data_IF_172824862338
#
_entry.id   IF_172824862338
#
_cell.length_a   1.000
_cell.length_b   1.000
_cell.length_c   1.000
_cell.angle_alpha   90.00
_cell.angle_beta   90.00
_cell.angle_gamma   90.00
#
_symmetry.space_group_name_H-M   'P 1'
#
loop_
_entity.id
_entity.type
_entity.pdbx_description
1 polymer ?
#
# COMPACT_ATOMS: atom_id res chain seq x y z
N UNK A 1 45.97 50.94 -1.25
CA UNK A 1 47.15 49.93 -1.25
C UNK A 1 48.96 50.70 -0.78
N UNK A 2 48.85 52.22 -1.14
CA UNK A 2 49.86 52.60 -1.02
C UNK A 2 50.31 52.87 0.34
N UNK A 3 49.68 53.57 1.44
CA UNK A 3 49.77 53.30 2.78
C UNK A 3 50.10 51.74 3.32
N UNK A 4 49.53 50.69 2.89
CA UNK A 4 50.13 49.49 3.01
C UNK A 4 51.42 49.19 2.81
N UNK A 5 52.01 49.87 1.52
CA UNK A 5 53.31 49.61 0.94
C UNK A 5 54.39 50.30 1.50
N UNK A 6 54.23 51.18 1.97
CA UNK A 6 55.25 52.31 2.77
C UNK A 6 55.43 52.28 4.41
N UNK A 7 54.36 51.28 5.12
CA UNK A 7 54.56 51.12 6.42
C UNK A 7 54.04 49.47 6.64
N UNK A 8 55.34 48.66 6.76
CA UNK A 8 55.25 46.87 7.19
C UNK A 8 54.60 47.00 8.27
N UNK A 9 54.57 47.69 9.46
CA UNK A 9 54.49 47.50 10.86
C UNK A 9 52.86 47.76 11.10
N UNK A 10 52.10 48.45 10.10
CA UNK A 10 50.31 48.42 10.00
C UNK A 10 50.33 47.25 10.00
N UNK A 11 50.66 46.51 9.36
CA UNK A 11 50.10 44.96 9.48
C UNK A 11 49.94 44.54 10.89
N UNK A 12 51.03 44.46 11.53
CA UNK A 12 51.07 43.93 12.92
C UNK A 12 50.33 44.73 13.65
N UNK A 13 50.16 45.79 13.63
CA UNK A 13 49.62 46.82 14.53
C UNK A 13 47.87 46.50 14.20
N UNK A 14 47.65 45.92 13.08
CA UNK A 14 46.21 45.99 12.90
C UNK A 14 45.94 44.32 13.36
N UNK A 15 46.85 43.59 12.83
CA UNK A 15 46.80 42.18 13.67
C UNK A 15 46.44 42.13 14.81
N UNK A 16 47.34 42.39 15.48
CA UNK A 16 47.48 43.01 17.19
C UNK A 16 46.18 43.19 18.31
N UNK A 17 45.36 43.63 17.09
CA UNK A 17 44.18 44.41 17.37
C UNK A 17 43.59 43.58 17.05
N UNK A 18 43.28 42.11 15.70
CA UNK A 18 42.12 41.80 15.74
C UNK A 18 41.62 42.33 14.43
N UNK A 19 41.81 43.42 14.02
CA UNK A 19 41.33 44.01 12.50
C UNK A 19 42.31 43.11 11.38
N UNK A 20 41.63 42.51 10.17
CA UNK A 20 42.14 42.17 8.96
C UNK A 20 42.12 43.34 8.12
N UNK A 21 42.74 43.68 7.57
CA UNK A 21 43.34 44.62 6.47
C UNK A 21 42.87 43.69 5.01
N UNK A 22 41.97 44.36 4.32
CA UNK A 22 41.11 44.06 3.46
C UNK A 22 41.28 44.80 2.30
N UNK A 23 41.76 43.81 0.69
CA UNK A 23 41.09 44.89 0.02
C UNK A 23 39.57 44.79 -0.55
N UNK A 24 39.09 45.91 -1.40
CA UNK A 24 37.42 45.66 -1.57
C UNK A 24 37.02 44.37 -1.95
N UNK A 25 38.22 43.62 -3.04
CA UNK A 25 37.82 42.68 -3.76
C UNK A 25 37.55 41.47 -2.81
N UNK A 26 38.72 41.30 -1.85
CA UNK A 26 38.99 40.50 -0.85
C UNK A 26 37.20 40.03 0.01
N UNK A 27 37.16 41.52 0.70
CA UNK A 27 35.54 41.75 1.29
C UNK A 27 34.57 41.07 0.48
N UNK A 28 34.62 41.62 -0.46
CA UNK A 28 33.18 40.84 -1.50
C UNK A 28 33.56 39.36 -1.70
N UNK A 29 34.49 38.73 -1.76
CA UNK A 29 34.85 37.06 -1.54
C UNK A 29 34.60 36.62 -0.85
N UNK A 30 35.26 37.30 0.44
CA UNK A 30 34.74 36.25 2.15
C UNK A 30 33.34 36.92 2.44
N UNK A 31 32.55 37.83 2.22
CA UNK A 31 31.08 37.94 2.05
C UNK A 31 30.18 37.31 1.37
N UNK A 32 30.59 36.72 0.07
CA UNK A 32 30.23 36.02 -0.89
C UNK A 32 30.16 34.22 -0.08
N UNK A 33 31.66 34.02 0.12
CA UNK A 33 31.47 32.69 1.06
C UNK A 33 31.15 32.07 2.49
N UNK A 34 30.78 33.49 3.31
CA UNK A 34 29.63 33.19 3.99
C UNK A 34 27.87 33.22 3.92
N UNK A 35 27.67 33.96 2.55
CA UNK A 35 26.00 33.82 1.75
C UNK A 35 26.48 32.40 1.56
N UNK A 36 27.21 31.75 1.03
CA UNK A 36 26.94 30.64 0.22
C UNK A 36 27.24 29.31 1.23
N UNK A 37 28.18 29.37 2.26
CA UNK A 37 27.70 28.74 3.33
C UNK A 37 26.51 28.97 3.88
N UNK A 38 25.83 29.41 4.37
CA UNK A 38 24.76 29.65 4.87
C UNK A 38 23.11 29.15 4.18
N UNK A 39 23.96 29.33 2.41
CA UNK A 39 22.74 28.82 1.78
C UNK A 39 22.76 26.90 1.79
N UNK A 40 24.14 26.62 1.90
CA UNK A 40 24.76 25.16 2.19
C UNK A 40 23.84 24.44 3.03
N UNK A 41 24.18 25.80 4.38
CA UNK A 41 23.39 25.11 5.45
C UNK A 41 22.39 24.49 5.64
N UNK A 42 21.55 25.64 4.73
CA UNK A 42 20.44 25.52 4.75
C UNK A 42 19.84 24.52 3.97
N UNK A 43 20.26 24.31 2.64
CA UNK A 43 20.08 23.09 1.89
C UNK A 43 20.33 21.78 2.89
N UNK A 44 21.08 21.78 3.50
CA UNK A 44 22.30 20.14 3.89
C UNK A 44 20.32 19.79 5.04
N UNK A 45 20.02 21.37 5.85
CA UNK A 45 19.00 20.85 6.90
C UNK A 45 17.83 19.94 5.83
N UNK A 46 17.48 20.58 5.14
CA UNK A 46 16.35 20.52 3.81
C UNK A 46 16.55 18.94 3.84
N UNK A 47 17.65 18.34 3.08
CA UNK A 47 18.07 17.17 2.51
C UNK A 47 17.79 16.00 3.49
N UNK A 48 18.57 16.43 4.89
CA UNK A 48 18.39 15.43 6.21
C UNK A 48 16.63 15.58 6.37
N UNK A 49 15.74 16.27 6.30
CA UNK A 49 14.70 16.06 6.79
C UNK A 49 14.00 15.48 5.15
N UNK A 50 14.29 15.82 4.13
CA UNK A 50 13.46 14.73 2.79
C UNK A 50 14.37 13.32 3.11
N UNK A 51 15.69 12.72 3.59
CA UNK A 51 15.76 11.77 3.68
C UNK A 51 15.23 10.74 4.88
N UNK A 52 14.52 12.05 5.85
CA UNK A 52 14.24 11.20 7.43
C UNK A 52 12.78 10.89 6.59
N UNK A 53 11.98 11.55 6.18
CA UNK A 53 10.49 11.94 5.16
C UNK A 53 10.47 10.32 4.79
N UNK A 54 11.35 10.81 3.70
CA UNK A 54 11.42 9.25 2.82
C UNK A 54 11.78 8.03 3.33
N UNK A 55 12.68 7.74 4.62
CA UNK A 55 12.96 6.62 4.74
C UNK A 55 11.54 6.06 6.06
N UNK A 56 11.09 6.86 6.92
CA UNK A 56 9.49 6.79 7.43
C UNK A 56 8.41 6.43 5.95
N UNK A 57 8.73 7.19 5.26
CA UNK A 57 7.37 6.85 4.30
C UNK A 57 7.41 5.65 3.64
N UNK A 58 8.97 4.83 3.38
CA UNK A 58 9.35 3.25 2.91
C UNK A 58 8.89 2.55 3.97
N UNK A 59 9.56 2.70 5.19
CA UNK A 59 9.00 1.73 5.98
C UNK A 59 7.48 1.60 6.12
N UNK A 60 6.28 2.74 6.21
CA UNK A 60 5.40 2.84 6.28
C UNK A 60 4.33 2.02 4.76
N UNK A 61 5.29 2.16 3.64
CA UNK A 61 4.73 1.57 2.80
C UNK A 61 5.21 0.04 3.12
N UNK A 62 6.24 -0.47 3.42
CA UNK A 62 6.68 -1.80 3.61
C UNK A 62 5.76 -2.44 4.30
N UNK A 63 5.07 -1.78 6.08
CA UNK A 63 4.13 -2.34 7.04
C UNK A 63 2.50 -2.24 6.24
N UNK A 64 2.66 -1.30 5.06
CA UNK A 64 1.10 -1.53 4.25
C UNK A 64 1.02 -2.81 3.65
N UNK A 65 2.16 -3.20 2.83
CA UNK A 65 2.36 -4.37 1.80
C UNK A 65 1.88 -5.45 2.55
N UNK A 66 2.90 -5.68 3.70
CA UNK A 66 2.11 -7.33 4.56
C UNK A 66 0.96 -6.88 5.14
N UNK A 67 0.11 -6.03 5.43
CA UNK A 67 -1.18 -5.24 5.79
C UNK A 67 -1.88 -5.99 4.60
N UNK A 68 -1.99 -5.32 3.33
CA UNK A 68 -2.55 -6.21 2.20
C UNK A 68 -2.25 -6.79 1.99
N UNK A 69 -1.42 -7.64 1.77
CA UNK A 69 -1.26 -9.11 1.94
C UNK A 69 -1.61 -10.40 2.64
N UNK A 70 -1.51 -9.83 4.16
CA UNK A 70 -2.91 -10.49 4.69
C UNK A 70 -3.97 -10.29 4.78
N UNK A 71 -4.81 -9.21 4.22
CA UNK A 71 -6.35 -9.43 3.60
C UNK A 71 -6.34 -9.75 2.24
N UNK A 72 -5.40 -10.12 1.70
CA UNK A 72 -5.61 -11.21 0.52
C UNK A 72 -5.58 -12.64 0.88
N UNK A 73 -4.68 -13.16 1.75
CA UNK A 73 -4.55 -14.45 2.53
C UNK A 73 -6.67 -14.41 2.75
N UNK A 74 -6.99 -13.77 4.01
CA UNK A 74 -8.11 -13.69 4.68
C UNK A 74 -9.28 -13.79 3.46
N UNK A 75 -9.44 -13.54 2.10
CA UNK A 75 -10.25 -13.34 1.24
C UNK A 75 -9.89 -14.68 0.75
N UNK A 76 -8.93 -14.97 0.50
CA UNK A 76 -8.82 -16.33 0.05
C UNK A 76 -9.40 -17.42 0.83
N UNK A 77 -9.12 -17.63 2.11
CA UNK A 77 -9.60 -18.38 3.37
C UNK A 77 -11.25 -18.13 3.27
N UNK A 78 -12.08 -16.83 2.94
CA UNK A 78 -13.08 -16.91 3.07
C UNK A 78 -14.23 -17.06 1.91
N UNK A 79 -13.39 -17.20 0.80
CA UNK A 79 -13.68 -17.76 -0.72
C UNK A 79 -13.65 -19.24 -0.27
N UNK A 80 -12.84 -19.93 0.02
CA UNK A 80 -13.02 -21.22 0.59
C UNK A 80 -13.63 -21.57 1.13
N UNK A 81 -13.95 -21.14 2.59
CA UNK A 81 -15.19 -21.37 3.63
C UNK A 81 -16.60 -21.29 2.42
N UNK A 82 -16.14 -20.29 1.66
CA UNK A 82 -17.59 -19.87 1.23
C UNK A 82 -18.16 -21.25 -0.01
N UNK A 83 -17.13 -21.69 -0.84
CA UNK A 83 -17.11 -22.64 -1.80
C UNK A 83 -17.37 -24.17 -0.77
N UNK A 84 -16.96 -24.18 0.39
CA UNK A 84 -17.29 -25.31 0.85
C UNK A 84 -18.72 -25.40 1.56
N UNK A 85 -19.11 -24.39 2.03
CA UNK A 85 -20.41 -24.26 2.32
C UNK A 85 -21.56 -24.36 1.36
N UNK A 86 -21.11 -23.75 -0.16
CA UNK A 86 -21.97 -24.08 -1.18
C UNK A 86 -21.75 -25.62 -1.66
N UNK A 87 -20.90 -26.57 -1.37
CA UNK A 87 -21.07 -27.49 -1.57
C UNK A 87 -21.88 -28.05 -0.67
N UNK A 88 -21.68 -27.73 0.48
CA UNK A 88 -22.75 -28.84 1.63
C UNK A 88 -23.84 -28.31 1.43
N UNK A 89 -24.74 -27.44 0.77
CA UNK A 89 -25.36 -26.75 0.63
C UNK A 89 -26.30 -27.15 -0.60
N UNK A 90 -25.67 -27.13 -1.68
CA UNK A 90 -26.17 -27.67 -3.36
C UNK A 90 -25.34 -28.35 -3.81
N UNK A 91 -24.10 -28.42 -3.96
CA UNK A 91 -23.01 -28.81 -4.88
C UNK A 91 -23.25 -30.14 -4.66
N UNK A 92 -22.62 -30.30 -3.78
CA UNK A 92 -21.82 -31.77 -3.25
C UNK A 92 -22.20 -32.83 -3.13
N UNK A 93 -21.86 -34.66 -3.01
CA UNK A 93 -22.46 -35.35 -2.98
C UNK A 93 -23.01 -35.55 -1.48
N UNK A 94 -24.26 -35.49 -1.82
CA UNK A 94 -25.44 -36.00 -0.19
C UNK A 94 -25.18 -34.64 0.20
N UNK A 95 -25.42 -33.24 -0.17
CA UNK A 95 -25.57 -32.24 0.15
C UNK A 95 -26.94 -31.67 0.58
N UNK A 96 -27.78 -30.93 1.29
CA UNK A 96 -28.54 -30.85 2.56
C UNK A 96 -30.00 -30.78 1.25
N UNK A 97 -29.67 -30.10 0.52
CA UNK A 97 -30.80 -29.58 -0.85
C UNK A 97 -31.57 -31.10 -1.36
N UNK A 98 -30.40 -31.51 -1.97
CA UNK A 98 -30.76 -33.10 -2.26
C UNK A 98 -31.07 -34.39 -1.60
N UNK A 99 -30.87 -34.41 -0.17
CA UNK A 99 -31.04 -34.66 0.55
C UNK A 99 -32.91 -34.72 1.32
N UNK A 100 -33.16 -33.51 1.51
CA UNK A 100 -34.52 -32.44 1.86
C UNK A 100 -35.36 -33.23 0.42
N UNK A 101 -34.61 -32.77 -0.30
CA UNK A 101 -35.45 -33.91 -1.65
C UNK A 101 -36.36 -35.55 -1.66
N UNK A 102 -34.64 -36.11 -1.08
CA UNK A 102 -35.43 -37.18 -1.51
C UNK A 102 -36.35 -37.76 0.29
N UNK A 103 -36.19 -36.97 0.93
CA UNK A 103 -36.84 -36.82 2.02
C UNK A 103 -38.01 -36.45 2.07
N UNK A 104 -38.45 -35.49 1.00
CA UNK A 104 -40.14 -35.28 0.26
C UNK A 104 -40.43 -36.37 -0.43
N UNK A 105 -39.75 -36.43 -1.49
CA UNK A 105 -39.80 -38.29 -2.30
C UNK A 105 -40.32 -39.14 -1.74
N UNK A 106 -39.86 -39.02 0.14
CA UNK A 106 -40.34 -40.46 0.81
C UNK A 106 -41.52 -40.43 1.48
N UNK A 107 -42.16 -38.98 1.53
CA UNK A 107 -43.99 -38.75 1.99
C UNK A 107 -43.49 -37.80 3.16
N UNK A 108 -42.65 -37.10 3.66
CA UNK A 108 -42.64 -36.15 4.09
C UNK A 108 -43.01 -34.86 3.65
N UNK A 109 -44.17 -34.26 4.31
CA UNK A 109 -44.72 -32.92 3.73
C UNK A 109 -44.42 -31.62 4.28
N UNK A 110 -43.57 -31.13 3.29
CA UNK A 110 -43.12 -29.47 4.40
C UNK A 110 -43.90 -28.74 4.42
N UNK A 111 -43.85 -27.94 5.90
CA UNK A 111 -44.85 -26.75 6.08
C UNK A 111 -44.55 -25.64 5.37
N UNK A 112 -43.07 -25.37 4.80
CA UNK A 112 -42.72 -24.61 4.30
C UNK A 112 -41.62 -25.00 2.69
N UNK A 113 -41.59 -24.27 1.76
CA UNK A 113 -41.17 -24.85 0.40
C UNK A 113 -39.38 -24.33 0.37
N UNK A 114 -38.76 -24.89 -0.29
CA UNK A 114 -37.26 -23.98 -0.18
C UNK A 114 -37.73 -22.69 -1.89
N UNK A 115 -36.93 -22.39 -2.00
CA UNK A 115 -37.03 -21.64 -3.18
C UNK A 115 -36.76 -21.90 -4.26
N UNK A 116 -37.50 -21.35 -4.88
CA UNK A 116 -36.83 -22.08 -6.67
C UNK A 116 -35.75 -22.39 -7.44
N UNK A 117 -35.31 -21.47 -7.01
CA UNK A 117 -33.65 -21.11 -7.47
C UNK A 117 -32.57 -22.13 -6.76
N UNK A 118 -33.05 -22.94 -5.17
CA UNK A 118 -32.15 -23.70 -4.52
C UNK A 118 -32.86 -25.33 -4.92
N UNK A 119 -33.58 -25.44 -5.52
CA UNK A 119 -34.45 -26.48 -5.58
C UNK A 119 -34.23 -27.44 -6.95
N UNK A 120 -34.02 -26.34 -8.27
CA UNK A 120 -33.85 -26.61 -9.27
C UNK A 120 -32.31 -26.81 -10.05
N UNK A 121 -31.89 -28.47 -9.08
CA UNK A 121 -30.41 -28.40 -9.74
C UNK A 121 -30.91 -30.38 -10.23
N UNK A 122 -31.24 -29.81 -11.41
CA UNK A 122 -31.41 -31.14 -12.12
C UNK A 122 -32.22 -32.36 -12.26
N UNK A 123 -33.39 -32.13 -12.97
CA UNK A 123 -34.52 -33.18 -12.98
C UNK A 123 -35.43 -32.97 -14.49
N UNK A 124 -34.91 -34.07 -15.71
CA UNK A 124 -35.48 -34.05 -16.72
C UNK A 124 -35.67 -33.21 -17.58
N UNK A 125 -34.68 -32.72 -18.47
CA UNK A 125 -34.60 -32.41 -19.84
C UNK A 125 -34.56 -34.13 -20.87
N UNK A 126 -35.15 -34.96 -20.52
CA UNK A 126 -34.59 -36.51 -21.26
C UNK A 126 -35.85 -37.60 -21.48
N UNK A 127 -37.56 -36.64 -21.14
CA UNK A 127 -38.28 -38.06 -21.08
C UNK A 127 -39.55 -37.40 -22.04
N UNK A 128 -39.58 -36.71 -22.95
CA UNK A 128 -40.32 -35.98 -23.65
C UNK A 128 -40.30 -36.82 -25.24
N UNK A 129 -39.52 -37.69 -25.51
CA UNK A 129 -39.40 -38.72 -26.82
C UNK A 129 -39.73 -40.32 -27.62
N UNK A 130 -40.26 -40.89 -25.88
CA UNK A 130 -40.34 -42.09 -26.10
C UNK A 130 -41.95 -42.53 -25.60
N UNK A 131 -43.04 -41.36 -25.80
CA UNK A 131 -44.46 -41.77 -25.63
C UNK A 131 -45.16 -41.71 -26.65
N UNK A 132 -44.43 -41.29 -27.97
CA UNK A 132 -45.65 -40.86 -29.29
C UNK A 132 -45.23 -42.08 -30.34
N UNK A 133 -44.88 -43.75 -29.68
CA UNK A 133 -44.73 -44.86 -30.83
C UNK A 133 -45.14 -45.64 -30.17
N UNK A 134 -46.41 -45.97 -28.77
CA UNK A 134 -47.03 -46.92 -28.90
C UNK A 134 -48.34 -46.96 -27.98
N UNK A 135 -49.46 -46.04 -29.18
CA UNK A 135 -50.56 -46.48 -29.42
C UNK A 135 -51.06 -45.82 -30.23
#
# INVERSE_FOLDING_TARGET
>A
LLALQTDHDLWNYAYQRKVVLMSPTNLIAALRMALDLWKREYQLKNIQEIVNRGSMLYDKLVSFTETFEKIGDTLNTASKAYETAKNQLADGKGNVISQADKLRKLGIIPKKKLPSSMSEGKENAGNFTKDALNN
#
